data_IF_817546922574
#
_entry.id   IF_817546922574
#
_cell.length_a   1.000
_cell.length_b   1.000
_cell.length_c   1.000
_cell.angle_alpha   90.00
_cell.angle_beta   90.00
_cell.angle_gamma   90.00
#
_symmetry.space_group_name_H-M   'P 1'
#
loop_
_entity.id
_entity.type
_entity.pdbx_description
1 polymer ?
#
# COMPACT_ATOMS: atom_id res chain seq x y z
N UNK A 1 -5.08 -4.72 12.28
CA UNK A 1 -4.01 -3.63 13.67
C UNK A 1 -4.46 -2.87 14.28
N UNK A 2 -3.88 -2.58 15.56
CA UNK A 2 -4.95 -1.39 16.34
C UNK A 2 -3.86 -0.50 16.53
N UNK A 3 -4.11 0.94 16.55
CA UNK A 3 -3.08 1.67 17.38
C UNK A 3 -3.18 1.76 18.44
N UNK A 4 -2.06 2.17 19.52
CA UNK A 4 -1.78 3.01 20.81
C UNK A 4 -2.91 4.56 20.92
N UNK A 5 -2.87 5.20 21.37
CA UNK A 5 -3.82 6.14 22.03
C UNK A 5 -2.80 7.37 21.21
N UNK A 6 -3.84 7.78 19.59
CA UNK A 6 -2.81 8.82 18.89
C UNK A 6 -3.19 10.12 19.24
N UNK A 7 -2.63 11.10 19.00
CA UNK A 7 -2.04 12.58 19.39
C UNK A 7 -3.46 12.77 18.73
N UNK A 8 -4.05 13.81 18.46
CA UNK A 8 -4.72 14.68 17.78
C UNK A 8 -3.81 15.92 17.57
N UNK A 9 -3.72 16.45 16.23
CA UNK A 9 -3.03 17.86 16.21
C UNK A 9 -3.76 18.46 14.92
N UNK A 10 -2.91 19.72 14.19
CA UNK A 10 -3.17 20.44 13.50
C UNK A 10 -2.38 20.51 12.57
N UNK A 11 -2.39 19.97 11.24
CA UNK A 11 -1.16 20.43 10.39
C UNK A 11 -0.80 21.54 9.96
N UNK A 12 0.33 22.21 10.26
CA UNK A 12 1.12 23.53 9.91
C UNK A 12 1.53 23.43 8.12
N UNK A 13 2.35 22.59 8.20
CA UNK A 13 3.06 21.55 6.74
C UNK A 13 3.92 20.65 6.69
N UNK A 14 3.76 20.50 5.77
CA UNK A 14 4.85 18.94 5.42
C UNK A 14 5.88 19.52 4.36
N UNK A 15 6.86 19.23 4.46
CA UNK A 15 8.31 19.80 4.21
C UNK A 15 9.28 18.12 3.83
N UNK A 16 10.23 18.60 3.07
CA UNK A 16 11.59 17.66 3.01
C UNK A 16 11.19 16.05 2.83
N UNK A 17 9.81 16.11 2.06
CA UNK A 17 9.22 14.94 2.25
C UNK A 17 8.52 14.13 3.16
N UNK A 18 9.46 14.23 4.32
CA UNK A 18 9.77 13.31 5.55
C UNK A 18 9.26 14.02 6.90
N UNK A 19 8.53 15.07 6.93
CA UNK A 19 8.72 16.06 8.21
C UNK A 19 7.34 16.61 8.04
N UNK A 20 6.84 16.77 9.25
CA UNK A 20 5.60 17.51 9.20
C UNK A 20 5.63 18.53 10.74
N UNK A 21 5.19 19.75 10.62
CA UNK A 21 5.04 20.74 11.19
C UNK A 21 3.70 20.84 12.12
N UNK A 22 3.82 20.58 13.05
CA UNK A 22 1.76 20.26 13.69
C UNK A 22 1.55 20.99 15.28
N UNK A 23 0.89 21.42 15.19
CA UNK A 23 0.49 22.39 16.91
C UNK A 23 -0.63 21.01 17.35
N UNK A 24 -0.23 20.79 18.86
CA UNK A 24 -0.95 20.30 19.62
C UNK A 24 -1.92 20.92 20.31
N UNK A 25 -2.99 20.01 20.98
CA UNK A 25 -4.13 20.90 21.32
C UNK A 25 -3.68 21.77 22.75
N UNK A 26 -2.88 21.95 22.79
CA UNK A 26 -2.04 22.38 23.98
C UNK A 26 -1.37 24.00 24.05
N UNK A 27 -1.29 24.01 22.98
CA UNK A 27 -0.67 24.98 21.68
C UNK A 27 0.83 24.49 21.33
N UNK A 28 1.51 23.35 21.92
CA UNK A 28 2.67 23.13 21.59
C UNK A 28 3.49 23.06 20.04
N UNK A 29 4.22 23.61 19.51
CA UNK A 29 4.50 22.91 18.37
C UNK A 29 5.65 21.79 18.20
N UNK A 30 5.20 20.83 17.30
CA UNK A 30 6.30 19.44 17.57
C UNK A 30 6.57 19.60 16.16
N UNK A 31 7.38 18.60 15.42
CA UNK A 31 7.90 17.96 14.36
C UNK A 31 7.70 16.69 14.44
N UNK A 32 6.64 16.23 13.76
CA UNK A 32 6.37 14.81 13.51
C UNK A 32 7.44 14.07 12.28
N UNK A 33 7.64 13.08 12.18
CA UNK A 33 8.47 12.13 11.36
C UNK A 33 6.82 11.73 10.11
N UNK A 34 6.77 12.20 9.06
CA UNK A 34 6.20 11.61 8.27
C UNK A 34 6.48 11.00 7.14
N UNK A 35 5.80 9.66 7.52
CA UNK A 35 7.17 7.94 6.30
C UNK A 35 5.57 7.65 5.61
N UNK A 36 5.83 8.43 4.72
CA UNK A 36 5.59 8.65 3.61
C UNK A 36 6.44 9.80 2.30
N UNK A 37 7.34 8.88 1.48
CA UNK A 37 8.13 9.69 0.47
C UNK A 37 7.49 10.28 -0.43
N UNK A 38 5.96 9.73 -0.70
CA UNK A 38 4.96 9.94 -2.39
C UNK A 38 4.95 11.84 -2.02
N UNK A 39 3.79 12.04 -2.72
CA UNK A 39 3.93 13.31 -2.98
C UNK A 39 2.69 13.49 -2.14
N UNK A 40 1.32 12.93 -1.56
CA UNK A 40 0.75 12.71 -0.79
C UNK A 40 -0.31 13.76 -1.65
N UNK A 41 -0.45 14.03 -2.34
CA UNK A 41 -1.65 14.94 -3.49
C UNK A 41 -3.19 14.70 -2.62
N UNK A 42 -3.37 15.50 -1.74
CA UNK A 42 -4.92 15.64 -1.68
C UNK A 42 -4.62 15.34 -0.05
N UNK A 43 -3.85 15.30 0.26
CA UNK A 43 -3.78 14.59 2.04
C UNK A 43 -2.65 14.94 2.96
N UNK A 44 -2.33 16.29 2.70
CA UNK A 44 -0.96 17.21 2.99
C UNK A 44 -1.53 18.67 3.30
N UNK A 45 -2.82 18.65 3.15
CA UNK A 45 -3.00 20.63 3.21
C UNK A 45 -2.93 20.80 4.52
N UNK A 46 -2.15 22.28 4.67
CA UNK A 46 -1.90 23.01 5.97
C UNK A 46 -3.69 23.20 6.88
N UNK A 47 -3.48 23.33 8.10
CA UNK A 47 -5.04 23.01 8.62
C UNK A 47 -5.57 21.80 8.84
N UNK A 48 -5.95 20.80 8.36
CA UNK A 48 -5.96 19.53 8.49
C UNK A 48 -5.65 19.30 10.14
N UNK A 49 -6.99 18.03 10.34
CA UNK A 49 -6.42 17.42 11.38
C UNK A 49 -5.43 16.43 11.12
N UNK A 50 -4.84 16.02 11.83
CA UNK A 50 -3.94 15.01 12.01
C UNK A 50 -4.05 14.14 13.49
N UNK A 51 -3.51 12.89 12.94
CA UNK A 51 -2.96 12.28 14.30
C UNK A 51 -1.66 11.24 14.36
N UNK A 52 -0.93 11.66 15.97
CA UNK A 52 0.50 11.23 15.78
C UNK A 52 0.54 10.06 16.60
N UNK A 53 1.15 9.06 16.45
CA UNK A 53 1.77 8.24 17.46
C UNK A 53 3.40 8.92 18.03
N UNK A 54 3.38 8.70 19.87
CA UNK A 54 4.75 8.93 20.09
C UNK A 54 5.89 7.46 19.51
N UNK A 55 6.75 8.32 19.52
CA UNK A 55 7.72 7.30 19.03
C UNK A 55 8.34 6.69 20.20
N UNK A 56 8.53 5.14 20.30
CA UNK A 56 8.41 4.30 21.45
C UNK A 56 10.47 4.19 21.48
N UNK A 57 10.79 4.49 20.69
CA UNK A 57 12.82 4.59 20.99
C UNK A 57 12.95 6.17 21.21
N UNK A 58 13.27 5.93 22.40
CA UNK A 58 13.85 6.74 23.31
C UNK A 58 14.81 7.70 22.50
N UNK A 59 16.07 6.90 21.74
CA UNK A 59 17.15 7.36 20.65
C UNK A 59 16.21 8.12 19.46
N UNK A 60 14.96 8.30 18.41
CA UNK A 60 15.06 9.25 18.12
C UNK A 60 14.57 10.37 18.28
N UNK A 61 15.40 11.16 16.87
CA UNK A 61 15.41 12.55 17.16
C UNK A 61 13.98 13.39 17.25
N UNK A 62 13.04 12.37 16.37
CA UNK A 62 11.97 12.99 16.36
C UNK A 62 10.86 12.21 17.35
N UNK A 63 9.90 13.04 18.42
CA UNK A 63 9.49 12.11 19.19
C UNK A 63 7.55 11.77 18.68
N UNK A 64 7.39 12.21 17.52
CA UNK A 64 6.22 11.85 17.08
C UNK A 64 6.10 10.69 15.60
N UNK A 65 5.37 10.56 15.13
CA UNK A 65 4.96 10.14 13.61
C UNK A 65 3.47 10.43 13.73
N UNK A 66 3.40 10.84 12.12
CA UNK A 66 2.47 11.62 11.84
C UNK A 66 1.43 10.21 10.81
N UNK A 67 0.85 9.55 11.70
CA UNK A 67 -0.16 8.35 11.06
C UNK A 67 -1.28 8.41 10.28
N UNK A 68 -1.98 9.39 10.32
CA UNK A 68 -3.43 9.85 9.88
C UNK A 68 -3.37 11.17 9.81
N UNK A 69 -4.85 11.78 8.50
CA UNK A 69 -4.87 12.57 8.27
C UNK A 69 -6.45 12.72 7.90
N UNK A 70 -7.03 13.61 8.82
CA UNK A 70 -8.53 13.95 7.94
C UNK A 70 -8.65 14.87 6.69
N UNK A 71 -9.47 14.73 5.58
CA UNK A 71 -9.42 15.27 4.36
C UNK A 71 -11.26 15.60 4.50
N UNK A 72 -12.01 16.66 3.61
CA UNK A 72 -12.79 16.98 3.21
C UNK A 72 -13.74 15.18 2.52
N UNK A 73 -12.76 14.52 2.30
CA UNK A 73 -13.35 13.38 2.02
C UNK A 73 -12.94 11.66 2.25
N UNK A 74 -12.38 11.85 3.89
CA UNK A 74 -12.13 10.76 4.50
C UNK A 74 -11.07 10.87 5.31
N UNK A 75 -10.92 9.84 6.15
CA UNK A 75 -9.56 9.58 6.40
C UNK A 75 -8.98 9.16 6.14
N UNK A 76 -7.21 9.46 6.18
CA UNK A 76 -6.48 8.77 5.43
C UNK A 76 -5.22 8.69 6.22
N UNK A 77 -4.25 7.07 6.08
CA UNK A 77 -3.61 6.82 6.83
C UNK A 77 -2.57 7.18 5.82
N UNK A 78 -1.45 7.70 6.26
CA UNK A 78 -0.31 8.63 5.41
C UNK A 78 0.96 7.82 5.79
N UNK A 79 1.05 6.20 6.86
CA UNK A 79 1.95 5.60 7.30
C UNK A 79 1.85 4.97 6.21
N UNK A 80 2.24 4.95 5.15
CA UNK A 80 2.73 3.24 3.70
C UNK A 80 3.16 2.93 4.21
N UNK A 81 4.00 2.36 4.89
CA UNK A 81 4.64 1.08 5.19
C UNK A 81 3.36 -0.10 6.04
N UNK A 82 2.48 0.72 6.95
CA UNK A 82 1.31 -0.08 7.36
C UNK A 82 0.81 -0.55 6.33
N UNK A 83 0.62 -0.27 5.13
CA UNK A 83 0.06 -1.40 3.89
C UNK A 83 0.61 -3.10 4.33
N UNK A 84 1.44 -2.94 4.09
CA UNK A 84 1.95 -4.61 4.55
C UNK A 84 1.59 -5.43 5.33
N UNK A 85 1.83 -4.42 6.75
CA UNK A 85 0.80 -5.73 8.04
C UNK A 85 -0.54 -5.50 7.59
N UNK A 86 -1.23 -4.38 6.72
CA UNK A 86 -2.89 -5.00 7.04
C UNK A 86 -2.80 -5.93 6.04
N UNK A 87 -2.35 -5.39 5.05
CA UNK A 87 -2.02 -6.95 3.77
C UNK A 87 -1.76 -8.64 4.53
N UNK A 88 -0.56 -8.64 5.25
CA UNK A 88 -0.38 -9.80 5.54
C UNK A 88 -1.45 -10.18 6.84
N UNK A 89 -2.16 -9.23 7.58
CA UNK A 89 -3.19 -9.88 8.31
C UNK A 89 -4.23 -10.56 7.51
N UNK A 90 -5.01 -9.42 6.25
CA UNK A 90 -5.83 -9.71 5.23
C UNK A 90 -5.53 -11.23 4.73
N UNK A 91 -4.21 -11.15 3.81
CA UNK A 91 -4.16 -12.98 3.42
C UNK A 91 -4.36 -14.12 4.54
N UNK A 92 -3.80 -13.88 5.64
CA UNK A 92 -4.23 -15.13 6.99
C UNK A 92 -5.51 -14.70 7.16
N UNK A 93 -6.70 -13.87 7.12
CA UNK A 93 -7.72 -14.09 6.73
C UNK A 93 -8.53 -14.51 5.92
N UNK A 94 -7.98 -15.26 4.81
CA UNK A 94 -8.20 -15.23 3.31
C UNK A 94 -8.75 -13.84 2.61
N UNK A 95 -8.37 -12.79 2.43
CA UNK A 95 -8.21 -11.86 1.62
C UNK A 95 -7.14 -11.20 0.68
N UNK A 96 -7.18 -11.79 -0.43
CA UNK A 96 -8.49 -11.92 -1.35
C UNK A 96 -8.55 -13.34 -1.89
N UNK A 97 -9.71 -13.46 -2.22
CA UNK A 97 -10.55 -14.86 -1.64
C UNK A 97 -9.57 -15.88 -2.81
N UNK A 98 -9.15 -14.81 -3.68
CA UNK A 98 -8.21 -16.04 -5.04
C UNK A 98 -6.99 -16.17 -4.61
N UNK A 99 -6.86 -15.74 -3.26
CA UNK A 99 -5.48 -15.84 -2.71
C UNK A 99 -5.41 -16.75 -1.88
N UNK A 100 -6.60 -17.38 -1.39
CA UNK A 100 -6.43 -18.30 0.21
C UNK A 100 -5.84 -20.03 -0.01
N UNK A 101 -6.15 -20.37 0.95
CA UNK A 101 -5.25 -21.57 0.99
C UNK A 101 -3.67 -21.82 0.71
N UNK A 102 -2.62 -20.94 0.85
CA UNK A 102 -1.67 -21.00 0.85
C UNK A 102 -1.11 -21.80 2.38
N UNK A 103 -0.33 -22.29 2.24
CA UNK A 103 0.11 -23.30 3.71
C UNK A 103 1.49 -22.56 4.74
N UNK A 104 1.89 -21.24 3.44
CA UNK A 104 3.18 -20.54 4.75
C UNK A 104 2.78 -19.29 3.56
N UNK A 105 3.47 -17.91 4.44
CA UNK A 105 3.09 -16.49 4.17
C UNK A 105 4.84 -16.22 4.47
N UNK A 106 5.88 -15.67 3.78
CA UNK A 106 7.10 -15.34 4.20
C UNK A 106 7.31 -13.93 3.40
N UNK A 107 7.70 -13.01 4.35
CA UNK A 107 7.87 -11.33 3.74
C UNK A 107 8.80 -11.49 3.70
N UNK A 108 9.33 -10.33 2.63
CA UNK A 108 10.58 -9.85 2.29
C UNK A 108 10.96 -10.87 1.10
N UNK A 109 10.79 -11.26 0.58
CA UNK A 109 11.31 -12.41 -0.60
C UNK A 109 12.23 -12.17 -1.90
N UNK A 110 13.58 -12.32 -1.19
CA UNK A 110 14.19 -11.70 -2.68
C UNK A 110 14.08 -12.90 -3.75
N UNK A 111 13.77 -12.31 -5.15
CA UNK A 111 13.71 -12.93 -6.41
C UNK A 111 14.38 -12.17 -7.89
N UNK A 112 14.17 -12.89 -8.69
CA UNK A 112 14.92 -12.61 -9.59
C UNK A 112 16.74 -12.41 -8.92
N UNK A 113 17.52 -11.25 -9.83
CA UNK A 113 18.71 -10.63 -9.75
C UNK A 113 18.96 -9.56 -8.90
N UNK A 114 17.85 -8.38 -8.54
CA UNK A 114 17.72 -7.42 -7.64
C UNK A 114 16.66 -7.02 -7.22
N UNK A 115 15.38 -7.86 -6.87
CA UNK A 115 14.30 -7.77 -6.53
C UNK A 115 13.88 -8.36 -5.26
N UNK A 116 12.78 -7.68 -4.98
CA UNK A 116 11.83 -8.05 -3.37
C UNK A 116 10.65 -7.83 -3.83
N UNK A 117 10.22 -9.12 -2.88
CA UNK A 117 8.65 -9.02 -3.44
C UNK A 117 7.99 -9.00 -1.73
N UNK A 118 6.96 -7.71 -1.72
CA UNK A 118 6.69 -8.11 -0.42
C UNK A 118 6.02 -9.27 0.20
N UNK A 119 5.71 -10.64 -0.32
CA UNK A 119 5.69 -11.48 0.39
C UNK A 119 5.34 -12.32 -0.96
N UNK A 120 5.46 -13.79 -0.21
CA UNK A 120 5.77 -15.08 -1.03
C UNK A 120 4.78 -15.48 -0.28
N UNK A 121 3.28 -16.32 -1.35
CA UNK A 121 2.72 -17.39 -0.45
C UNK A 121 3.13 -18.31 -1.28
N UNK A 122 3.03 -19.59 -0.33
CA UNK A 122 3.40 -21.05 -0.58
C UNK A 122 2.40 -22.16 -0.56
N UNK A 123 1.53 -22.37 -2.01
CA UNK A 123 0.81 -23.40 -2.05
C UNK A 123 0.86 -25.10 -2.17
N UNK A 124 2.19 -24.91 -1.68
CA UNK A 124 2.62 -26.72 -1.61
C UNK A 124 2.31 -26.94 -0.57
N UNK A 125 1.54 -28.18 0.27
CA UNK A 125 1.05 -28.75 0.58
C UNK A 125 2.24 -29.34 1.86
N UNK A 126 3.13 -29.97 1.39
CA UNK A 126 4.36 -30.19 1.66
C UNK A 126 5.74 -29.86 1.86
N UNK A 127 5.28 -28.25 2.02
CA UNK A 127 7.02 -27.20 1.73
C UNK A 127 7.83 -27.83 3.02
N UNK A 128 8.80 -28.02 2.97
CA UNK A 128 9.52 -28.66 3.49
C UNK A 128 11.04 -27.89 3.09
N UNK A 129 11.89 -27.03 4.31
CA UNK A 129 13.05 -26.19 3.45
C UNK A 129 12.78 -25.26 3.82
N UNK A 130 13.72 -23.90 3.04
CA UNK A 130 13.70 -22.38 3.34
C UNK A 130 12.37 -22.00 2.11
N UNK A 131 11.74 -21.05 2.25
CA UNK A 131 11.22 -20.21 0.92
C UNK A 131 11.97 -19.45 0.54
N UNK A 132 13.02 -19.93 -0.60
CA UNK A 132 13.74 -18.82 -1.39
C UNK A 132 13.29 -19.21 -2.78
N UNK A 133 12.67 -18.37 -3.31
CA UNK A 133 12.61 -18.15 -4.64
C UNK A 133 13.43 -18.20 -5.39
N UNK A 134 14.19 -19.20 -6.17
CA UNK A 134 15.13 -19.66 -6.89
C UNK A 134 14.39 -19.41 -7.97
N UNK A 135 13.36 -19.89 -8.77
CA UNK A 135 12.93 -20.31 -10.14
C UNK A 135 11.16 -20.17 -9.82
N UNK A 136 10.79 -19.80 -10.72
CA UNK A 136 8.76 -19.46 -11.04
C UNK A 136 8.50 -20.98 -10.96
N UNK A 137 7.39 -20.84 -9.79
CA UNK A 137 6.73 -22.12 -10.08
C UNK A 137 5.42 -22.51 -9.87
N UNK A 138 4.22 -22.83 -10.20
CA UNK A 138 2.58 -22.07 -10.37
C UNK A 138 2.61 -22.45 -8.44
N UNK A 139 3.12 -22.80 -7.66
CA UNK A 139 2.75 -22.80 -6.56
C UNK A 139 3.46 -22.09 -5.75
N UNK A 140 4.11 -21.24 -6.44
CA UNK A 140 4.64 -20.06 -5.54
C UNK A 140 4.02 -18.49 -6.19
N UNK A 141 3.41 -17.71 -5.38
CA UNK A 141 3.05 -16.73 -5.79
C UNK A 141 3.44 -15.44 -5.07
N UNK A 142 4.35 -14.88 -5.83
CA UNK A 142 4.72 -13.17 -5.28
C UNK A 142 3.81 -12.75 -5.33
N UNK A 143 3.72 -11.44 -4.19
CA UNK A 143 2.66 -10.12 -4.04
C UNK A 143 3.97 -9.18 -3.85
N UNK A 144 3.14 -7.86 -4.19
CA UNK A 144 3.38 -6.59 -4.10
C UNK A 144 2.34 -6.13 -3.71
N UNK A 145 2.82 -5.52 -2.51
CA UNK A 145 1.70 -4.23 -2.08
C UNK A 145 1.95 -2.79 -2.52
N UNK A 146 1.43 -2.53 -2.68
CA UNK A 146 0.53 -0.69 -3.03
C UNK A 146 -0.27 -0.06 -2.08
N UNK A 147 0.25 1.31 -1.43
CA UNK A 147 -0.40 2.02 -0.81
C UNK A 147 -1.24 2.61 -1.72
N UNK A 148 -2.61 3.26 -1.45
CA UNK A 148 -3.40 3.45 -2.46
C UNK A 148 -3.75 4.60 -1.11
N UNK A 149 -3.78 6.30 -1.36
CA UNK A 149 -4.27 7.22 -0.55
C UNK A 149 -4.68 8.37 -0.98
N UNK A 150 -4.32 8.29 -3.01
CA UNK A 150 -4.89 9.38 -3.37
C UNK A 150 -5.94 9.11 -3.95
N UNK A 151 -7.01 9.84 -3.73
CA UNK A 151 -8.41 10.03 -4.35
C UNK A 151 -8.17 11.09 -5.80
N UNK A 152 -8.52 10.83 -6.60
CA UNK A 152 -8.80 11.69 -7.68
C UNK A 152 -10.29 12.15 -8.34
N UNK A 153 -11.52 11.40 -8.16
CA UNK A 153 -12.37 11.65 -8.05
C UNK A 153 -13.80 11.03 -7.13
N UNK A 154 -15.11 11.14 -7.21
CA UNK A 154 -15.57 10.53 -6.39
C UNK A 154 -15.52 9.13 -5.69
N UNK A 155 -14.67 8.67 -5.05
CA UNK A 155 -14.16 7.14 -4.73
C UNK A 155 -13.68 6.65 -5.44
N UNK A 156 -13.03 7.33 -5.93
CA UNK A 156 -11.62 6.54 -7.22
C UNK A 156 -10.55 6.84 -6.69
N UNK A 157 -9.84 5.81 -6.63
CA UNK A 157 -8.69 5.81 -5.92
C UNK A 157 -7.78 6.01 -7.33
N UNK A 158 -6.25 6.41 -6.71
CA UNK A 158 -5.28 6.61 -7.80
C UNK A 158 -4.12 5.78 -7.27
N UNK A 159 -3.25 4.98 -8.18
CA UNK A 159 -2.12 4.88 -8.11
C UNK A 159 -0.83 4.76 -9.25
N UNK A 160 0.01 5.64 -9.60
CA UNK A 160 0.64 6.11 -8.30
C UNK A 160 0.42 7.32 -8.10
N UNK A 161 0.79 8.39 -6.90
CA UNK A 161 0.51 9.47 -6.40
C UNK A 161 1.51 10.32 -7.47
N UNK A 162 2.78 10.23 -8.12
CA UNK A 162 3.52 10.28 -8.80
C UNK A 162 4.50 9.30 -9.63
N UNK A 163 5.37 10.27 -10.73
CA UNK A 163 6.24 9.25 -11.75
C UNK A 163 6.98 8.46 -10.56
N UNK A 164 7.03 7.08 -10.82
CA UNK A 164 7.61 5.99 -9.98
C UNK A 164 8.32 5.12 -11.15
N UNK A 165 9.52 5.16 -11.56
CA UNK A 165 10.17 3.98 -12.28
C UNK A 165 10.83 2.72 -11.19
N UNK A 166 10.73 2.82 -10.44
CA UNK A 166 10.94 1.84 -9.22
C UNK A 166 9.32 0.74 -9.39
N UNK A 167 8.17 1.46 -9.27
CA UNK A 167 6.74 1.18 -9.49
C UNK A 167 6.46 0.04 -10.86
N UNK A 168 7.13 1.12 -12.20
CA UNK A 168 7.49 0.53 -13.15
C UNK A 168 7.72 -1.10 -13.47
N UNK A 169 9.20 -0.81 -13.27
CA UNK A 169 10.01 -2.01 -12.95
C UNK A 169 9.46 -3.49 -12.30
N UNK A 170 8.78 -3.10 -11.05
CA UNK A 170 8.32 -3.93 -9.90
C UNK A 170 7.19 -4.72 -11.11
N UNK A 171 6.27 -4.15 -12.13
CA UNK A 171 5.44 -4.86 -12.82
C UNK A 171 6.22 -5.15 -14.06
N UNK A 172 7.16 -4.71 -14.45
CA UNK A 172 7.68 -5.59 -15.50
C UNK A 172 8.17 -6.86 -14.92
N UNK A 173 8.76 -6.87 -13.99
CA UNK A 173 9.81 -8.10 -13.16
C UNK A 173 8.46 -9.07 -12.37
N UNK A 174 7.46 -8.65 -12.05
CA UNK A 174 6.28 -10.13 -11.85
C UNK A 174 5.41 -10.37 -12.57
N UNK A 175 5.64 -9.42 -14.15
CA UNK A 175 5.20 -9.86 -15.44
C UNK A 175 6.11 -11.08 -16.12
N UNK A 176 7.50 -11.24 -15.68
CA UNK A 176 8.64 -11.68 -16.34
C UNK A 176 8.51 -13.02 -15.37
N UNK A 177 8.43 -13.25 -14.02
CA UNK A 177 7.88 -14.55 -13.12
C UNK A 177 6.93 -14.98 -13.92
N UNK A 178 5.83 -14.02 -14.14
CA UNK A 178 4.44 -15.35 -14.50
C UNK A 178 4.76 -16.05 -16.17
N UNK A 179 5.19 -15.16 -17.09
CA UNK A 179 5.36 -15.78 -18.29
C UNK A 179 6.97 -17.13 -18.15
N UNK A 180 7.43 -17.13 -17.19
CA UNK A 180 8.60 -18.54 -16.93
C UNK A 180 7.53 -19.30 -15.89
N UNK A 181 6.34 -19.28 -15.75
CA UNK A 181 5.35 -20.08 -15.05
C UNK A 181 5.12 -20.06 -13.81
N UNK A 182 5.32 -18.94 -13.31
CA UNK A 182 5.13 -18.45 -11.39
C UNK A 182 3.75 -17.96 -11.49
N UNK A 183 3.67 -17.43 -10.49
CA UNK A 183 2.23 -17.21 -10.00
C UNK A 183 2.45 -15.31 -9.37
N UNK A 184 1.72 -14.80 -9.55
CA UNK A 184 2.25 -13.09 -9.33
C UNK A 184 0.96 -12.42 -9.32
N UNK A 185 1.01 -11.28 -8.08
CA UNK A 185 -0.39 -10.44 -7.75
C UNK A 185 0.24 -9.35 -7.22
N UNK A 186 -0.59 -8.49 -7.39
CA UNK A 186 -0.68 -7.31 -7.06
C UNK A 186 -1.90 -6.74 -5.82
N UNK A 187 -1.49 -6.64 -5.00
CA UNK A 187 -2.67 -5.76 -4.32
C UNK A 187 -2.21 -4.02 -4.08
N UNK A 188 -3.68 -3.65 -4.28
CA UNK A 188 -3.34 -1.88 -3.89
C UNK A 188 -4.14 -1.94 -2.28
N UNK A 189 -3.55 -1.45 -1.41
CA UNK A 189 -4.22 -1.36 0.09
C UNK A 189 -5.01 0.19 0.17
N UNK A 190 -5.80 0.26 0.22
CA UNK A 190 -6.41 1.37 -0.08
C UNK A 190 -6.82 1.96 1.43
N UNK A 191 -6.21 2.91 1.72
CA UNK A 191 -5.76 3.46 3.08
C UNK A 191 -6.05 5.02 3.13
N UNK A 192 -7.55 5.13 2.62
CA UNK A 192 -8.56 6.14 2.39
C UNK A 192 -9.52 5.87 2.42
N UNK A 193 -10.79 6.42 3.49
CA UNK A 193 -12.04 6.15 3.75
C UNK A 193 -12.75 6.49 2.57
N UNK A 194 -12.60 7.43 1.83
CA UNK A 194 -13.56 8.04 0.78
C UNK A 194 -13.35 7.44 -0.69
N UNK A 195 -12.16 6.36 -0.65
CA UNK A 195 -12.40 5.17 -1.93
C UNK A 195 -12.88 3.84 -1.98
N UNK A 196 -14.05 3.53 -2.84
CA UNK A 196 -14.42 2.70 -3.27
C UNK A 196 -14.29 1.65 -4.56
N UNK A 197 -12.81 1.92 -5.39
CA UNK A 197 -12.38 1.94 -6.26
C UNK A 197 -11.06 1.92 -6.57
N UNK A 198 -10.18 1.15 -6.83
CA UNK A 198 -9.06 2.20 -7.68
C UNK A 198 -8.55 1.43 -8.75
N UNK A 199 -8.35 2.91 -9.96
CA UNK A 199 -7.33 2.51 -10.96
C UNK A 199 -5.77 2.90 -11.46
N UNK A 200 -5.13 2.76 -11.96
CA UNK A 200 -3.91 3.28 -12.46
C UNK A 200 -4.07 4.46 -12.81
N UNK A 201 -2.99 5.34 -12.42
CA UNK A 201 -2.97 7.19 -12.27
C UNK A 201 -2.50 7.12 -13.93
N UNK A 202 -3.18 7.31 -14.79
CA UNK A 202 -2.50 7.17 -15.99
C UNK A 202 -2.03 8.75 -16.61
N UNK A 203 -2.77 9.57 -15.93
CA UNK A 203 -2.84 10.85 -16.16
C UNK A 203 -1.50 11.60 -15.53
N UNK A 204 -0.39 10.86 -14.80
CA UNK A 204 -0.02 10.73 -13.68
C UNK A 204 1.44 10.13 -13.82
N UNK A 205 1.07 8.92 -14.12
CA UNK A 205 2.34 7.79 -14.35
C UNK A 205 2.10 6.72 -15.73
N UNK A 206 1.66 7.49 -16.97
CA UNK A 206 1.21 6.49 -17.90
C UNK A 206 2.16 5.26 -18.08
N UNK A 207 3.30 5.17 -17.83
CA UNK A 207 4.49 4.18 -18.01
C UNK A 207 3.94 3.22 -16.81
N UNK A 208 3.84 3.67 -15.81
CA UNK A 208 3.60 2.31 -15.09
C UNK A 208 1.94 2.04 -15.70
N UNK A 209 0.65 2.93 -15.78
CA UNK A 209 -0.58 2.45 -15.99
C UNK A 209 -0.61 1.45 -17.05
N UNK A 210 0.42 1.39 -18.55
CA UNK A 210 0.72 0.82 -19.27
C UNK A 210 1.52 -1.03 -18.76
N UNK A 211 2.37 -0.29 -17.83
CA UNK A 211 3.43 -2.03 -17.41
C UNK A 211 2.35 -2.62 -16.37
N UNK A 212 1.15 -2.36 -15.55
CA UNK A 212 0.25 -2.94 -15.22
C UNK A 212 -0.89 -3.84 -15.65
N UNK A 213 -1.27 -3.08 -16.66
CA UNK A 213 -2.20 -3.58 -18.10
C UNK A 213 -1.49 -4.65 -18.36
N UNK A 214 -0.14 -4.62 -18.98
CA UNK A 214 0.45 -5.36 -19.28
C UNK A 214 1.16 -6.56 -18.68
N UNK A 215 0.92 -6.28 -17.69
CA UNK A 215 1.01 -7.70 -16.65
C UNK A 215 0.47 -8.23 -16.32
N UNK A 216 -0.95 -7.70 -16.06
CA UNK A 216 -2.24 -7.96 -15.90
C UNK A 216 -2.31 -9.19 -17.37
N UNK A 217 -2.65 -8.82 -18.56
CA UNK A 217 -3.00 -9.21 -19.62
C UNK A 217 -1.98 -10.21 -19.94
N UNK A 218 -0.76 -10.94 -19.26
CA UNK A 218 -0.08 -11.89 -19.22
C UNK A 218 0.06 -12.56 -17.77
N UNK A 219 -1.47 -12.26 -17.05
CA UNK A 219 -1.86 -12.98 -16.15
C UNK A 219 -1.23 -12.82 -14.70
N UNK A 220 -0.86 -11.60 -14.30
CA UNK A 220 -0.64 -11.39 -12.91
C UNK A 220 -1.57 -10.75 -12.55
N UNK A 221 -2.36 -11.06 -11.18
CA UNK A 221 -3.53 -10.67 -10.43
C UNK A 221 -3.42 -9.18 -10.05
N UNK A 222 -4.62 -8.77 -10.15
CA UNK A 222 -4.23 -7.42 -9.16
C UNK A 222 -5.75 -7.62 -8.40
N UNK A 223 -5.64 -7.06 -7.02
CA UNK A 223 -6.55 -6.99 -6.28
C UNK A 223 -6.82 -5.55 -5.54
N UNK A 224 -7.92 -4.95 -5.00
CA UNK A 224 -7.87 -3.83 -4.20
C UNK A 224 -8.29 -4.45 -3.12
N UNK A 225 -8.01 -4.08 -1.97
CA UNK A 225 -8.38 -4.00 -0.61
C UNK A 225 -8.82 -2.75 0.07
N UNK A 226 -9.84 -2.74 0.24
CA UNK A 226 -10.62 -1.60 0.82
C UNK A 226 -10.40 -1.95 2.64
N UNK A 227 -9.96 -0.90 3.37
CA UNK A 227 -9.37 -0.75 4.77
C UNK A 227 -10.41 -0.10 5.45
N UNK A 228 -11.18 -0.78 6.98
CA UNK A 228 -11.62 -0.28 7.35
C UNK A 228 -10.64 1.06 8.14
N UNK A 229 -10.72 2.13 8.37
CA UNK A 229 -9.78 2.91 9.14
C UNK A 229 -10.21 3.82 10.14
N UNK A 230 -10.13 3.80 11.26
CA UNK A 230 -10.55 4.60 12.30
C UNK A 230 -8.96 4.93 13.10
N UNK A 231 -9.09 5.83 14.48
CA UNK A 231 -7.80 6.25 14.83
C UNK A 231 -7.82 5.00 15.82
N UNK A 232 -8.51 3.90 16.05
CA UNK A 232 -7.81 3.21 16.91
C UNK A 232 -7.59 2.04 16.18
N UNK A 233 -7.78 1.49 15.22
CA UNK A 233 -7.73 0.46 14.24
C UNK A 233 -7.18 0.79 12.35
N UNK A 234 -6.91 -0.37 11.97
CA UNK A 234 -6.88 -0.57 10.57
C UNK A 234 -7.03 -2.10 10.13
N UNK A 235 -8.19 -2.26 9.62
CA UNK A 235 -8.72 -3.59 8.79
C UNK A 235 -8.75 -3.60 7.85
N UNK A 236 -8.40 -4.67 7.25
CA UNK A 236 -8.78 -5.05 5.62
C UNK A 236 -10.27 -5.95 5.57
N UNK A 237 -11.40 -5.30 4.86
CA UNK A 237 -12.58 -5.65 5.74
C UNK A 237 -13.23 -6.03 4.15
N UNK A 238 -12.40 -6.03 2.75
CA UNK A 238 -13.35 -5.85 1.91
C UNK A 238 -12.43 -6.16 0.42
N UNK A 239 -12.92 -6.36 -0.99
CA UNK A 239 -12.34 -6.49 -1.93
C UNK A 239 -12.72 -5.33 -2.38
N UNK A 240 -12.11 -4.53 -3.33
CA UNK A 240 -12.58 -3.33 -4.45
C UNK A 240 -12.46 -3.73 -5.64
N UNK A 241 -13.44 -3.11 -6.82
CA UNK A 241 -13.26 -3.31 -7.94
C UNK A 241 -11.88 -2.14 -8.32
N UNK A 242 -10.99 -2.78 -8.96
CA UNK A 242 -9.95 -2.31 -9.49
C UNK A 242 -10.18 -2.01 -11.50
N UNK A 243 -10.26 -1.09 -11.65
CA UNK A 243 -10.91 -0.51 -12.92
C UNK A 243 -9.73 0.00 -14.09
N UNK A 244 -10.16 -0.22 -15.05
CA UNK A 244 -8.74 0.23 -16.20
C UNK A 244 -7.84 -0.29 -16.87
N UNK A 245 -8.14 -1.69 -15.91
CA UNK A 245 -6.75 -3.01 -16.69
C UNK A 245 -7.30 -3.07 -17.99
N UNK A 246 -8.52 -3.80 -18.47
CA UNK A 246 -9.11 -4.22 -19.50
C UNK A 246 -9.14 -3.26 -20.75
N UNK A 247 -8.99 -3.40 -21.84
CA UNK A 247 -9.64 -2.35 -22.97
C UNK A 247 -11.11 -2.63 -23.07
N UNK A 248 -11.58 -1.19 -22.71
CA UNK A 248 -13.42 -1.27 -22.62
C UNK A 248 -13.89 -1.02 -21.13
N UNK A 249 -13.15 -1.10 -20.14
CA UNK A 249 -13.50 -0.90 -18.62
C UNK A 249 -13.23 0.54 -18.61
N UNK A 250 -14.74 1.29 -18.99
CA UNK A 250 -14.82 2.76 -18.70
C UNK A 250 -15.18 3.02 -17.29
N UNK A 251 -13.67 4.01 -17.16
CA UNK A 251 -13.93 4.36 -15.83
C UNK A 251 -15.24 5.13 -15.47
#
# INVERSE_FOLDING_TARGET
MRFDTLQQGTLIRRYKRFLADVTLPNGDLVVAHCPNTGAMTGCAEPGSTVFLSPANNPKRKLAWTLEMIETPQGLVCVHSALANKVVAEALEKGLPLDLQGFARLKPEVKYGASSRADFMLDFRREAVGPLIAVQPIPELALVEVKAVTLQQASGLGAFPDAVSVRATRHMEELRGWVLQGGRAAVIFCVLHTGINRVAPAETIDPNYAQALRSAFADGVEVYALGVDLSVDAMVAARELPVVGLAEGDSS
#
